data_IF_914442586739
#
_entry.id   IF_914442586739
#
_cell.length_a   1.000
_cell.length_b   1.000
_cell.length_c   1.000
_cell.angle_alpha   90.00
_cell.angle_beta   90.00
_cell.angle_gamma   90.00
#
_symmetry.space_group_name_H-M   'P 1'
#
loop_
_entity.id
_entity.type
_entity.pdbx_description
1 polymer ?
#
# COMPACT_ATOMS: atom_id res chain seq x y z
N UNK A 1 -3.86 30.75 10.75
CA UNK A 1 -3.02 29.60 10.99
C UNK A 1 -2.36 29.61 9.20
N UNK A 2 -1.02 29.42 9.17
CA UNK A 2 -0.34 29.51 7.83
C UNK A 2 0.04 28.18 7.57
N UNK A 3 -0.32 27.54 6.19
CA UNK A 3 -0.37 26.68 5.60
C UNK A 3 0.75 25.56 6.37
N UNK A 4 1.82 26.04 6.36
CA UNK A 4 2.60 24.97 7.43
C UNK A 4 2.14 24.75 8.54
N UNK A 5 1.61 25.26 9.50
CA UNK A 5 0.86 25.11 10.54
C UNK A 5 -0.17 23.92 10.79
N UNK A 6 -0.87 24.12 9.39
CA UNK A 6 -1.49 23.27 9.14
C UNK A 6 -1.20 21.68 9.07
N UNK A 7 -0.46 21.47 8.14
CA UNK A 7 0.64 20.48 7.85
C UNK A 7 1.07 19.87 8.84
N UNK A 8 1.64 20.59 9.72
CA UNK A 8 2.61 20.07 10.87
C UNK A 8 1.55 19.68 11.99
N UNK A 9 0.07 20.25 11.88
CA UNK A 9 -1.08 19.74 13.46
C UNK A 9 -1.39 18.25 12.58
N UNK A 10 -1.83 18.61 11.17
CA UNK A 10 -2.16 17.04 10.47
C UNK A 10 -0.92 15.91 10.84
N UNK A 11 0.05 16.54 10.52
CA UNK A 11 1.00 14.87 10.53
C UNK A 11 1.45 14.49 12.50
N UNK A 12 1.20 15.98 13.32
CA UNK A 12 1.24 15.51 14.33
C UNK A 12 -0.21 14.93 14.99
N UNK A 13 -1.07 14.75 14.05
CA UNK A 13 -2.48 14.23 14.32
C UNK A 13 -1.99 12.96 14.05
N UNK A 14 -1.83 12.50 13.07
CA UNK A 14 -1.57 11.49 13.19
C UNK A 14 -0.54 10.13 14.01
N UNK A 15 0.75 11.04 14.02
CA UNK A 15 1.38 10.62 14.71
C UNK A 15 1.29 10.27 16.09
N UNK A 16 0.27 11.25 16.70
CA UNK A 16 -0.31 10.92 17.83
C UNK A 16 -1.14 9.84 18.27
N UNK A 17 -1.93 9.53 16.99
CA UNK A 17 -2.76 8.42 17.13
C UNK A 17 -2.26 7.38 17.24
N UNK A 18 -1.43 7.33 15.98
CA UNK A 18 -0.46 5.83 16.20
C UNK A 18 0.37 5.66 17.84
N UNK A 19 0.71 6.70 18.26
CA UNK A 19 1.40 6.36 19.56
C UNK A 19 0.52 6.19 20.70
N UNK A 20 -0.69 6.71 20.10
CA UNK A 20 -1.75 6.55 21.31
C UNK A 20 -2.25 5.01 21.35
N UNK A 21 -2.24 4.42 20.36
CA UNK A 21 -3.06 3.10 19.83
C UNK A 21 -1.41 2.24 20.16
N UNK A 22 -0.42 2.30 20.41
CA UNK A 22 0.46 1.83 20.43
C UNK A 22 0.78 1.71 22.54
N UNK A 23 0.67 3.16 22.42
CA UNK A 23 -0.03 2.72 24.62
C UNK A 23 -0.98 1.63 24.56
N UNK A 24 -1.98 1.84 24.02
CA UNK A 24 -3.28 1.28 24.68
C UNK A 24 -2.93 -0.34 24.61
N UNK A 25 -2.29 -0.85 23.57
CA UNK A 25 -2.11 -2.22 22.89
C UNK A 25 -0.98 -2.94 23.58
N UNK A 26 0.18 -2.04 23.64
CA UNK A 26 1.12 -2.42 24.57
C UNK A 26 0.37 -2.67 26.38
N UNK A 27 -0.28 -1.81 26.86
CA UNK A 27 -1.11 -2.10 27.80
C UNK A 27 -1.47 -3.25 28.14
N UNK A 28 -2.49 -3.37 27.35
CA UNK A 28 -3.45 -4.91 27.10
C UNK A 28 -2.29 -6.59 27.09
N UNK A 29 -1.35 -6.23 26.45
CA UNK A 29 -0.65 -7.02 25.80
C UNK A 29 0.51 -7.15 26.06
N UNK A 30 1.33 -7.81 26.99
CA UNK A 30 3.29 -7.81 27.41
C UNK A 30 3.91 -8.29 26.11
N UNK A 31 3.59 -9.32 25.23
CA UNK A 31 3.96 -9.60 23.91
C UNK A 31 3.35 -8.41 22.78
N UNK A 32 2.96 -7.30 23.08
CA UNK A 32 2.93 -6.35 22.13
C UNK A 32 4.43 -5.54 21.31
N UNK A 33 4.32 -5.24 22.41
CA UNK A 33 6.22 -4.25 22.75
C UNK A 33 7.15 -5.36 22.31
N UNK A 34 7.07 -6.68 22.26
CA UNK A 34 7.99 -7.41 21.77
C UNK A 34 8.62 -7.42 20.46
N UNK A 35 10.39 -7.43 20.17
CA UNK A 35 10.94 -7.41 18.86
C UNK A 35 10.55 -8.04 17.78
N UNK A 36 9.75 -9.52 17.94
CA UNK A 36 9.06 -10.47 17.07
C UNK A 36 8.26 -9.72 16.71
N UNK A 37 7.03 -9.24 17.59
CA UNK A 37 5.77 -8.72 16.84
C UNK A 37 6.20 -7.18 16.48
N UNK A 38 7.22 -6.59 16.70
CA UNK A 38 7.37 -5.57 15.93
C UNK A 38 8.02 -5.34 14.71
N UNK A 39 8.42 -6.71 14.26
CA UNK A 39 9.25 -7.20 13.34
C UNK A 39 7.53 -7.56 12.16
N UNK A 40 6.81 -8.34 12.86
CA UNK A 40 5.61 -8.80 12.08
C UNK A 40 5.15 -7.90 11.66
N UNK A 41 4.43 -6.61 12.98
CA UNK A 41 4.07 -5.77 12.26
C UNK A 41 4.57 -5.04 11.25
N UNK A 42 5.62 -4.43 10.98
CA UNK A 42 6.89 -3.53 10.16
C UNK A 42 5.79 -4.83 8.87
N UNK A 43 6.56 -6.15 8.59
CA UNK A 43 6.05 -6.58 7.81
C UNK A 43 4.79 -6.83 7.04
N UNK A 44 3.88 -6.55 8.34
CA UNK A 44 2.16 -6.86 7.84
C UNK A 44 2.01 -5.17 7.13
N UNK A 45 2.86 -4.44 7.50
CA UNK A 45 2.58 -2.79 7.17
C UNK A 45 2.74 -2.40 5.25
N UNK A 46 3.83 -3.77 5.14
CA UNK A 46 4.40 -3.13 3.87
C UNK A 46 3.50 -3.59 2.67
N UNK A 47 2.79 -4.00 2.61
CA UNK A 47 1.73 -4.39 2.23
C UNK A 47 0.64 -3.26 1.95
N UNK A 48 0.33 -2.50 3.29
CA UNK A 48 -0.98 -1.51 2.94
C UNK A 48 0.20 -0.05 2.67
N UNK A 49 1.51 -0.17 3.32
CA UNK A 49 2.46 1.22 2.84
C UNK A 49 2.51 1.07 1.04
N UNK A 50 3.16 -0.23 0.34
CA UNK A 50 3.14 -0.08 -0.97
C UNK A 50 2.04 0.25 -1.84
N UNK A 51 1.28 -0.03 -1.46
CA UNK A 51 -0.42 0.49 -2.07
C UNK A 51 -0.74 2.42 -1.69
N UNK A 52 -0.18 2.19 -0.51
CA UNK A 52 -0.58 3.69 0.10
C UNK A 52 -0.01 4.66 -0.25
N UNK A 53 1.75 4.34 -1.36
CA UNK A 53 2.24 5.26 -1.52
C UNK A 53 1.98 5.37 -3.07
N UNK A 54 1.14 4.68 -3.86
CA UNK A 54 0.59 4.61 -5.02
C UNK A 54 -0.69 5.18 -4.85
N UNK A 55 -1.59 4.85 -4.07
CA UNK A 55 -2.77 5.58 -3.64
C UNK A 55 -2.61 7.12 -3.20
N UNK A 56 -1.31 7.95 -2.71
CA UNK A 56 -1.31 8.91 -2.76
C UNK A 56 -1.06 9.64 -3.88
N UNK A 57 -0.20 9.04 -4.57
CA UNK A 57 0.01 9.63 -5.74
C UNK A 57 -1.22 10.03 -7.13
N UNK A 58 -2.21 9.07 -6.53
CA UNK A 58 -3.18 9.00 -7.67
C UNK A 58 -4.29 10.04 -6.54
N UNK A 59 -4.16 9.96 -5.88
CA UNK A 59 -5.42 11.27 -4.48
C UNK A 59 -4.52 12.55 -4.86
N UNK A 60 -3.33 12.81 -4.90
CA UNK A 60 -2.81 14.11 -5.15
C UNK A 60 -3.51 14.70 -6.59
N UNK A 61 -3.77 13.73 -7.52
CA UNK A 61 -3.78 14.04 -8.76
C UNK A 61 -5.64 14.44 -9.03
N UNK A 62 -6.08 14.33 -7.57
CA UNK A 62 -7.60 14.11 -7.49
C UNK A 62 -8.45 13.27 -7.57
N UNK A 63 -7.85 11.84 -8.13
CA UNK A 63 -7.87 10.25 -8.51
C UNK A 63 -8.69 9.78 -7.45
N UNK A 64 -8.77 8.77 -7.54
CA UNK A 64 -8.99 7.53 -6.61
C UNK A 64 -8.94 6.25 -7.64
N UNK A 65 -7.72 5.28 -7.29
CA UNK A 65 -7.87 3.78 -7.71
C UNK A 65 -8.45 2.51 -6.75
N UNK A 66 -9.26 2.33 -7.11
CA UNK A 66 -10.00 1.17 -6.27
C UNK A 66 -9.97 0.01 -6.82
N UNK A 67 -8.48 -0.03 -7.84
CA UNK A 67 -8.55 -1.51 -8.56
C UNK A 67 -7.73 -2.25 -7.60
N UNK A 68 -6.67 -1.58 -7.25
CA UNK A 68 -5.46 -2.03 -6.51
C UNK A 68 -5.46 -2.89 -5.80
N UNK A 69 -6.00 -3.54 -5.01
CA UNK A 69 -6.71 -4.72 -4.62
C UNK A 69 -6.64 -6.40 -5.31
N UNK A 70 -7.18 -5.92 -6.50
CA UNK A 70 -7.51 -6.90 -7.69
C UNK A 70 -6.41 -6.99 -8.15
N UNK A 71 -5.50 -5.81 -8.79
CA UNK A 71 -4.38 -6.00 -9.76
C UNK A 71 -3.19 -6.87 -8.71
N UNK A 72 -3.53 -6.49 -7.62
CA UNK A 72 -2.25 -7.32 -6.85
C UNK A 72 -2.21 -8.47 -6.90
N UNK A 73 -3.65 -9.05 -6.76
CA UNK A 73 -4.28 -10.18 -7.29
C UNK A 73 -3.84 -11.14 -8.46
N UNK A 74 -4.09 -10.11 -9.32
CA UNK A 74 -3.98 -10.42 -11.26
C UNK A 74 -1.89 -10.39 -10.89
N UNK A 75 -1.43 -9.97 -10.48
CA UNK A 75 0.24 -9.40 -10.92
C UNK A 75 0.51 -10.57 -10.05
N UNK A 76 0.19 -11.09 -8.86
CA UNK A 76 1.09 -11.87 -7.82
C UNK A 76 0.84 -13.40 -9.02
N UNK A 77 -0.69 -13.36 -9.15
CA UNK A 77 -1.01 -14.89 -9.50
C UNK A 77 -0.05 -15.00 -11.51
N UNK A 78 0.41 -13.45 -12.21
CA UNK A 78 1.08 -14.00 -13.16
C UNK A 78 1.98 -14.08 -13.11
N UNK A 79 2.87 -13.32 -11.81
CA UNK A 79 4.25 -13.73 -11.16
C UNK A 79 4.33 -15.35 -10.89
N UNK A 80 3.40 -15.70 -10.08
CA UNK A 80 3.89 -17.32 -9.43
C UNK A 80 3.33 -18.18 -10.86
N UNK A 81 2.55 -17.67 -12.03
CA UNK A 81 2.33 -18.56 -13.20
C UNK A 81 3.83 -18.65 -13.37
N UNK A 82 4.34 -17.02 -13.95
CA UNK A 82 5.50 -17.40 -14.77
C UNK A 82 6.76 -18.49 -13.45
N UNK A 83 6.89 -18.33 -12.56
CA UNK A 83 7.80 -19.01 -11.75
C UNK A 83 7.55 -20.67 -11.81
N UNK A 84 5.90 -21.09 -11.98
CA UNK A 84 5.28 -22.18 -12.31
C UNK A 84 5.88 -22.92 -13.17
N UNK A 85 5.83 -22.17 -14.72
CA UNK A 85 6.60 -22.47 -16.29
C UNK A 85 7.79 -22.45 -16.00
N UNK A 86 8.38 -22.39 -14.86
CA UNK A 86 10.16 -22.40 -14.87
C UNK A 86 10.80 -21.87 -14.88
N UNK A 87 10.20 -20.30 -15.23
CA UNK A 87 10.93 -18.88 -15.26
C UNK A 87 11.43 -18.39 -14.22
N UNK A 88 12.63 -17.92 -14.09
CA UNK A 88 13.20 -17.34 -13.01
C UNK A 88 12.19 -16.56 -12.13
N UNK A 89 12.80 -16.04 -10.79
CA UNK A 89 12.07 -15.49 -9.64
C UNK A 89 11.89 -14.03 -9.95
N UNK A 90 12.92 -13.57 -10.66
CA UNK A 90 13.01 -12.27 -11.06
C UNK A 90 12.58 -12.08 -12.36
N UNK A 91 12.19 -12.90 -13.48
CA UNK A 91 11.16 -12.62 -14.31
C UNK A 91 9.23 -12.79 -13.97
N UNK A 92 9.34 -13.72 -12.83
CA UNK A 92 8.05 -13.41 -12.24
C UNK A 92 7.52 -12.28 -11.56
N UNK A 93 8.51 -11.86 -11.01
CA UNK A 93 8.51 -10.71 -10.09
C UNK A 93 8.07 -9.55 -11.67
N UNK A 94 9.14 -9.52 -12.62
CA UNK A 94 9.30 -8.45 -13.60
C UNK A 94 7.76 -8.56 -14.53
N UNK A 95 7.41 -9.69 -14.40
CA UNK A 95 5.98 -10.12 -14.90
C UNK A 95 4.94 -9.74 -14.19
N UNK A 96 4.74 -9.47 -12.84
CA UNK A 96 3.93 -9.14 -11.89
C UNK A 96 4.04 -7.49 -11.93
N UNK A 97 5.18 -6.94 -11.83
CA UNK A 97 5.28 -5.46 -12.03
C UNK A 97 4.46 -4.95 -13.45
N UNK A 98 5.09 -5.66 -14.16
CA UNK A 98 4.33 -5.29 -16.08
C UNK A 98 3.23 -5.29 -15.69
N UNK A 99 2.66 -6.52 -15.33
CA UNK A 99 1.09 -6.42 -15.42
C UNK A 99 0.16 -5.45 -14.80
N UNK A 100 1.17 -5.42 -13.74
CA UNK A 100 0.29 -3.84 -12.34
C UNK A 100 0.23 -2.51 -13.15
N UNK A 101 1.62 -2.33 -14.09
CA UNK A 101 1.85 -1.11 -14.80
C UNK A 101 0.68 -1.22 -15.98
N UNK A 102 0.59 -2.61 -16.41
CA UNK A 102 -0.16 -2.33 -17.65
C UNK A 102 -1.65 -2.27 -17.24
N UNK A 103 -2.13 -2.85 -16.07
CA UNK A 103 -3.45 -2.14 -15.03
C UNK A 103 -3.99 -0.94 -15.06
N UNK A 104 -2.63 -0.17 -14.48
CA UNK A 104 -2.45 1.43 -14.05
C UNK A 104 -2.61 2.55 -14.88
N UNK A 105 -1.96 1.81 -16.44
CA UNK A 105 -2.03 2.38 -17.56
C UNK A 105 -3.50 2.31 -18.46
N UNK A 106 -3.95 1.44 -18.28
CA UNK A 106 -5.24 1.30 -18.54
C UNK A 106 -6.77 2.05 -18.05
N UNK A 107 -6.18 2.57 -16.69
CA UNK A 107 -7.28 3.02 -15.82
C UNK A 107 -6.86 4.41 -15.60
N UNK A 108 -5.40 4.45 -15.98
CA UNK A 108 -4.55 5.98 -16.19
C UNK A 108 -5.45 6.93 -17.74
N UNK A 109 -5.16 5.70 -18.90
CA UNK A 109 -5.73 6.00 -20.20
C UNK A 109 -7.58 6.24 -20.17
N UNK A 110 -8.16 5.59 -19.31
CA UNK A 110 -9.82 5.42 -19.24
C UNK A 110 -9.83 6.99 -18.64
N UNK A 111 -9.03 7.70 -17.75
CA UNK A 111 -9.19 8.85 -16.62
C UNK A 111 -8.90 9.98 -17.64
N UNK A 112 -7.95 9.76 -18.50
CA UNK A 112 -7.18 11.36 -19.14
C UNK A 112 -7.51 11.31 -20.46
N UNK A 113 -7.61 10.10 -21.22
CA UNK A 113 -8.29 10.25 -22.74
C UNK A 113 -9.96 9.76 -23.28
N UNK A 114 -10.40 8.91 -22.09
CA UNK A 114 -11.97 8.41 -22.53
C UNK A 114 -12.51 9.60 -21.49
N UNK A 115 -12.07 10.14 -20.57
CA UNK A 115 -12.23 11.31 -20.13
C UNK A 115 -13.70 10.21 -18.82
N UNK A 116 -13.33 9.03 -18.66
CA UNK A 116 -14.20 8.26 -17.27
C UNK A 116 -13.91 8.91 -16.18
N UNK A 117 -14.88 9.49 -14.69
CA UNK A 117 -14.55 9.28 -13.43
C UNK A 117 -13.54 8.12 -13.32
N UNK A 118 -13.06 8.84 -12.35
CA UNK A 118 -11.95 7.98 -11.71
C UNK A 118 -12.10 6.40 -10.81
N UNK A 119 -13.39 6.71 -10.04
CA UNK A 119 -13.92 5.42 -9.59
C UNK A 119 -14.60 4.75 -10.31
N UNK A 120 -15.60 5.04 -11.56
CA UNK A 120 -15.70 4.17 -12.32
C UNK A 120 -14.56 3.12 -13.26
N UNK A 121 -13.85 4.13 -13.79
CA UNK A 121 -12.90 3.13 -14.55
C UNK A 121 -12.13 2.22 -13.78
N UNK A 122 -11.93 2.11 -12.50
CA UNK A 122 -10.87 1.64 -11.52
C UNK A 122 -11.70 0.45 -11.07
N UNK A 123 -13.29 1.02 -10.40
CA UNK A 123 -13.74 -0.13 -10.26
C UNK A 123 -14.59 -1.18 -11.15
N UNK A 124 -14.34 -0.52 -12.78
CA UNK A 124 -14.62 -2.04 -13.60
C UNK A 124 -13.16 -2.26 -13.73
N UNK A 125 -11.62 -1.88 -13.91
CA UNK A 125 -10.66 -2.39 -13.60
C UNK A 125 -10.69 -3.44 -12.53
N UNK A 126 -11.57 -2.92 -11.15
CA UNK A 126 -11.16 -3.97 -10.34
C UNK A 126 -11.76 -5.21 -10.41
N UNK A 127 -12.81 -5.16 -11.06
CA UNK A 127 -13.95 -6.48 -11.67
C UNK A 127 -12.82 -7.21 -12.98
N UNK A 128 -12.33 -6.60 -14.01
CA UNK A 128 -11.88 -7.43 -14.54
C UNK A 128 -10.23 -7.62 -13.93
N UNK A 129 -9.74 -7.24 -13.67
CA UNK A 129 -8.40 -7.58 -12.89
C UNK A 129 -8.65 -9.04 -11.68
N UNK A 130 -9.82 -8.56 -11.00
CA UNK A 130 -9.78 -9.75 -10.02
C UNK A 130 -10.59 -11.12 -10.94
N UNK A 131 -11.68 -11.29 -11.63
CA UNK A 131 -11.81 -12.20 -12.59
C UNK A 131 -11.18 -12.98 -13.65
N UNK A 132 -9.89 -11.95 -13.88
CA UNK A 132 -9.05 -12.32 -14.85
C UNK A 132 -7.92 -13.32 -13.65
N UNK A 133 -7.36 -12.91 -12.69
CA UNK A 133 -7.40 -13.55 -11.69
C UNK A 133 -7.56 -15.21 -11.33
N UNK A 134 -9.17 -15.04 -11.24
CA UNK A 134 -9.87 -16.01 -10.65
C UNK A 134 -9.84 -17.43 -11.67
N UNK A 135 -10.05 -16.67 -13.46
CA UNK A 135 -10.25 -17.45 -14.78
C UNK A 135 -8.72 -18.10 -15.03
N UNK A 136 -7.48 -17.43 -14.30
CA UNK A 136 -6.19 -18.05 -14.60
C UNK A 136 -5.74 -19.13 -13.68
N UNK A 137 -6.36 -18.88 -12.48
CA UNK A 137 -6.20 -20.12 -11.60
C UNK A 137 -7.61 -21.27 -11.33
N UNK A 138 -7.96 -21.09 -11.95
CA UNK A 138 -9.67 -21.68 -11.69
C UNK A 138 -9.91 -21.51 -10.58
N UNK A 139 -10.22 -20.35 -9.80
CA UNK A 139 -10.05 -20.12 -8.26
C UNK A 139 -9.43 -21.15 -7.48
N UNK A 140 -8.44 -21.42 -8.07
CA UNK A 140 -7.43 -22.39 -6.72
C UNK A 140 -6.09 -21.65 -6.57
N UNK A 141 -5.95 -22.26 -5.32
CA UNK A 141 -4.57 -21.62 -5.01
C UNK A 141 -3.27 -22.41 -6.38
N UNK A 142 -2.22 -21.10 -6.44
CA UNK A 142 -0.97 -21.48 -6.90
C UNK A 142 -0.30 -22.42 -6.44
N UNK A 143 -0.07 -23.29 -5.70
CA UNK A 143 1.23 -24.43 -4.97
C UNK A 143 2.17 -24.76 -5.71
N UNK A 144 3.02 -24.78 -5.01
CA UNK A 144 4.60 -25.88 -5.30
C UNK A 144 5.50 -25.53 -6.03
N UNK A 145 5.81 -23.29 -5.21
CA UNK A 145 6.76 -22.34 -5.81
C UNK A 145 7.78 -22.67 -5.20
N UNK A 146 7.93 -23.55 -4.69
CA UNK A 146 9.70 -23.78 -3.29
C UNK A 146 10.28 -22.57 -2.73
N UNK A 147 10.73 -23.18 -1.87
CA UNK A 147 11.28 -22.51 -1.17
C UNK A 147 12.00 -20.99 -1.52
N UNK A 148 12.86 -21.17 -2.62
CA UNK A 148 13.53 -19.53 -3.16
C UNK A 148 11.88 -19.18 -3.48
N UNK A 149 11.61 -19.38 -3.72
CA UNK A 149 9.84 -18.26 -4.37
C UNK A 149 9.76 -17.66 -2.74
N UNK A 150 10.22 -17.83 -1.49
CA UNK A 150 9.97 -17.34 -0.33
C UNK A 150 10.68 -16.47 -0.05
N UNK A 151 11.96 -16.04 -0.41
CA UNK A 151 13.22 -15.35 -0.05
C UNK A 151 12.45 -14.40 -0.01
N UNK A 152 12.03 -13.48 -1.18
CA UNK A 152 11.44 -11.96 -1.40
C UNK A 152 10.51 -11.61 -0.03
N UNK A 153 9.62 -12.74 0.41
CA UNK A 153 8.54 -11.64 1.60
C UNK A 153 8.82 -12.59 2.63
N UNK A 154 9.73 -13.39 2.70
CA UNK A 154 10.11 -14.38 4.34
C UNK A 154 11.50 -14.04 4.90
N UNK A 155 12.33 -13.66 3.78
CA UNK A 155 13.73 -13.25 4.15
C UNK A 155 13.85 -11.81 5.27
N UNK A 156 15.15 -12.06 5.67
CA UNK A 156 15.50 -11.18 6.66
C UNK A 156 16.81 -10.83 6.36
N UNK A 157 16.55 -9.11 6.54
CA UNK A 157 18.53 -9.24 6.61
C UNK A 157 19.03 -9.22 8.18
N UNK A 158 20.69 -9.45 8.42
CA UNK A 158 21.21 -9.31 9.83
C UNK A 158 20.35 -9.97 10.55
N UNK A 159 20.09 -11.05 10.43
CA UNK A 159 19.57 -12.79 11.46
C UNK A 159 20.38 -13.22 11.61
N UNK A 160 19.98 -12.50 13.19
CA UNK A 160 21.52 -13.26 14.22
C UNK A 160 20.97 -14.20 15.29
N UNK A 161 21.44 -15.83 14.76
CA UNK A 161 21.11 -16.90 15.34
C UNK A 161 21.73 -17.53 16.27
N UNK A 162 22.04 -17.93 17.37
CA UNK A 162 22.68 -18.73 18.47
C UNK A 162 21.77 -19.98 18.68
N UNK A 163 23.02 -21.42 18.36
CA UNK A 163 22.04 -22.67 18.51
C UNK A 163 22.40 -22.78 20.45
N UNK A 164 21.17 -23.20 20.25
CA UNK A 164 20.98 -23.46 21.83
C UNK A 164 21.69 -25.02 22.48
N UNK A 165 21.89 -24.94 23.46
CA UNK A 165 22.20 -26.39 24.20
C UNK A 165 21.65 -27.54 23.82
N UNK A 166 20.34 -26.83 23.39
CA UNK A 166 19.33 -28.05 22.79
C UNK A 166 19.28 -28.34 21.34
N UNK A 167 20.12 -28.14 21.01
CA UNK A 167 20.26 -27.92 19.12
C UNK A 167 19.42 -27.10 18.96
N UNK A 168 18.55 -26.46 19.13
CA UNK A 168 17.25 -25.86 18.45
C UNK A 168 18.11 -23.89 18.30
N UNK A 169 17.67 -23.63 16.94
CA UNK A 169 18.23 -21.90 17.29
C UNK A 169 17.35 -20.98 18.02
N UNK A 170 17.71 -20.29 18.99
CA UNK A 170 17.72 -19.36 19.85
C UNK A 170 18.10 -18.22 18.90
N UNK A 171 16.91 -17.28 18.38
CA UNK A 171 17.02 -16.02 17.58
C UNK A 171 17.23 -15.00 18.88
N UNK A 172 18.41 -14.10 18.58
CA UNK A 172 18.53 -13.26 19.60
C UNK A 172 18.28 -12.01 18.41
N UNK A 173 18.36 -11.87 17.08
CA UNK A 173 17.92 -10.61 16.55
C UNK A 173 17.13 -11.45 15.33
N UNK A 174 15.78 -11.29 14.99
CA UNK A 174 14.88 -11.46 13.66
C UNK A 174 15.23 -11.49 12.70
N UNK A 175 15.92 -10.42 12.57
CA UNK A 175 16.37 -9.27 11.13
C UNK A 175 15.23 -8.76 10.62
N UNK A 176 16.13 -7.44 9.59
CA UNK A 176 14.92 -7.02 9.26
C UNK A 176 14.28 -7.46 7.71
N UNK A 177 13.23 -7.61 7.59
CA UNK A 177 12.48 -8.31 6.43
C UNK A 177 12.70 -7.74 5.68
N UNK A 178 13.07 -8.36 4.23
CA UNK A 178 13.23 -7.53 3.21
C UNK A 178 11.98 -6.91 2.50
N UNK A 179 11.14 -7.02 2.89
CA UNK A 179 9.54 -6.31 2.28
C UNK A 179 9.61 -4.78 2.88
N UNK A 180 10.30 -5.00 4.69
CA UNK A 180 10.55 -3.51 5.58
C UNK A 180 11.57 -2.33 4.11
N UNK A 181 12.57 -3.33 4.31
CA UNK A 181 14.04 -2.75 3.44
C UNK A 181 13.35 -2.23 1.92
N UNK A 182 12.48 -2.63 1.30
CA UNK A 182 11.79 -1.70 -0.23
C UNK A 182 11.13 -0.94 0.46
N UNK A 183 10.12 -1.36 1.09
CA UNK A 183 9.42 0.06 1.85
C UNK A 183 9.85 0.91 1.92
N UNK A 184 11.20 1.08 3.33
CA UNK A 184 12.01 2.14 3.03
C UNK A 184 12.83 2.75 1.57
N UNK A 185 13.02 1.99 0.75
CA UNK A 185 13.61 2.32 -0.24
C UNK A 185 12.70 2.88 -1.18
N UNK A 186 11.36 2.54 -1.44
CA UNK A 186 9.94 3.24 -1.80
C UNK A 186 9.90 4.51 -1.01
N UNK A 187 9.71 4.38 -0.43
CA UNK A 187 9.08 5.50 0.03
C UNK A 187 10.01 6.77 0.37
N UNK A 188 12.07 6.91 0.33
CA UNK A 188 12.55 7.67 -0.36
C UNK A 188 12.38 7.96 -1.63
N UNK A 189 12.48 7.15 -2.46
CA UNK A 189 12.47 7.44 -4.19
C UNK A 189 11.59 8.23 -4.03
N UNK A 190 9.56 7.97 -3.86
CA UNK A 190 8.77 8.74 -3.97
C UNK A 190 8.84 10.10 -3.35
N UNK A 191 9.49 10.00 -2.21
CA UNK A 191 9.52 11.36 -1.38
C UNK A 191 10.32 12.16 -2.23
N UNK A 192 11.60 11.85 -2.70
CA UNK A 192 12.20 12.90 -3.77
C UNK A 192 11.78 12.99 -5.00
N UNK A 193 11.12 12.38 -5.30
CA UNK A 193 10.26 12.32 -6.49
C UNK A 193 9.02 13.50 -6.61
N UNK A 194 8.07 13.36 -5.46
CA UNK A 194 7.38 14.58 -4.91
C UNK A 194 7.97 15.59 -4.44
N UNK A 195 8.97 15.75 -3.22
CA UNK A 195 9.38 16.93 -2.95
C UNK A 195 10.63 17.20 -3.69
N UNK A 196 11.40 16.98 -4.72
CA UNK A 196 12.49 17.76 -5.49
C UNK A 196 12.47 17.49 -6.95
N UNK A 197 11.40 17.17 -7.67
CA UNK A 197 11.47 16.80 -8.92
C UNK A 197 10.75 18.05 -9.43
N UNK A 198 10.55 17.69 -10.14
CA UNK A 198 9.11 19.07 -11.45
C UNK A 198 7.86 18.13 -11.43
N UNK A 199 8.12 16.72 -11.49
CA UNK A 199 7.07 16.14 -11.53
C UNK A 199 6.26 15.75 -10.16
N UNK A 200 7.20 15.69 -9.36
CA UNK A 200 6.09 16.41 -7.71
C UNK A 200 5.20 17.62 -7.98
N UNK A 201 6.32 18.68 -8.71
CA UNK A 201 5.45 20.08 -8.60
C UNK A 201 3.84 20.03 -9.43
N UNK A 202 4.48 19.09 -10.50
CA UNK A 202 3.07 19.60 -11.63
C UNK A 202 2.33 18.17 -11.28
N UNK A 203 2.38 17.43 -10.24
CA UNK A 203 1.20 16.27 -9.10
C UNK A 203 0.69 16.92 -8.63
N UNK A 204 1.01 17.88 -7.99
CA UNK A 204 0.75 18.80 -6.74
C UNK A 204 -0.61 20.16 -7.36
N UNK A 205 0.17 20.32 -8.51
CA UNK A 205 -0.18 21.31 -9.31
C UNK A 205 -1.94 20.73 -9.67
N UNK A 206 -1.62 19.79 -10.50
CA UNK A 206 -2.45 19.18 -11.27
C UNK A 206 -3.70 19.01 -10.26
N UNK A 207 -3.30 18.25 -9.24
CA UNK A 207 -4.38 17.89 -7.98
C UNK A 207 -4.96 19.44 -7.34
N UNK A 208 -4.70 20.42 -7.57
CA UNK A 208 -4.80 21.71 -6.90
C UNK A 208 -6.18 22.36 -7.51
N UNK A 209 -5.91 22.72 -8.70
CA UNK A 209 -6.15 23.29 -10.19
C UNK A 209 -5.59 22.54 -11.52
N UNK A 210 -6.53 20.95 -12.07
CA UNK A 210 -5.95 20.87 -13.42
C UNK A 210 -6.01 21.92 -14.65
N UNK A 211 -7.10 22.87 -14.92
CA UNK A 211 -7.17 23.84 -15.51
C UNK A 211 -6.13 24.56 -15.78
N UNK A 212 -5.51 25.40 -14.16
CA UNK A 212 -4.85 25.99 -14.02
C UNK A 212 -3.45 25.58 -15.08
N UNK A 213 -3.24 24.39 -14.09
CA UNK A 213 -1.87 23.44 -14.43
C UNK A 213 -1.79 23.70 -16.11
N UNK A 214 -3.43 22.99 -16.94
CA UNK A 214 -3.38 23.10 -18.20
C UNK A 214 -2.32 24.10 -18.95
N UNK A 215 -2.87 25.56 -18.31
CA UNK A 215 -2.59 27.07 -19.17
C UNK A 215 -1.69 27.13 -18.83
N UNK A 216 -0.74 26.58 -17.80
CA UNK A 216 0.55 26.64 -17.38
C UNK A 216 1.67 25.69 -18.30
N UNK A 217 1.00 25.25 -19.09
CA UNK A 217 1.78 24.35 -19.78
C UNK A 217 2.48 22.93 -19.09
N UNK A 218 1.80 22.65 -18.03
CA UNK A 218 1.77 21.38 -17.47
C UNK A 218 0.96 20.42 -18.26
N UNK A 219 0.94 18.97 -18.84
CA UNK A 219 0.91 17.87 -19.49
C UNK A 219 0.09 17.34 -18.36
N UNK A 220 -1.05 17.77 -18.24
CA UNK A 220 -2.16 17.14 -16.78
C UNK A 220 -2.43 15.50 -17.21
N UNK A 221 -2.94 15.16 -18.63
CA UNK A 221 -2.85 13.36 -19.27
C UNK A 221 -1.95 12.84 -18.83
N UNK A 222 -0.33 13.33 -18.92
CA UNK A 222 1.17 12.87 -18.66
C UNK A 222 0.97 12.37 -17.78
N UNK A 223 0.99 13.55 -16.38
CA UNK A 223 0.90 13.50 -14.95
C UNK A 223 -0.13 12.86 -14.35
N UNK A 224 -1.61 12.59 -15.04
CA UNK A 224 -1.86 11.74 -14.46
C UNK A 224 -2.25 10.25 -14.37
N UNK A 225 -1.73 10.09 -15.38
CA UNK A 225 -1.41 8.66 -16.54
C UNK A 225 -0.24 7.93 -15.60
N UNK A 226 0.50 8.77 -15.39
CA UNK A 226 1.90 8.51 -14.75
C UNK A 226 1.66 8.11 -13.21
N UNK A 227 0.54 8.41 -12.39
CA UNK A 227 0.20 8.51 -11.05
C UNK A 227 -0.39 7.04 -11.18
N UNK A 228 -1.67 6.49 -12.28
CA UNK A 228 -2.11 5.57 -12.09
C UNK A 228 -1.09 4.08 -12.77
N UNK A 229 0.08 4.47 -13.07
CA UNK A 229 0.90 3.31 -14.09
C UNK A 229 1.85 3.30 -12.94
N UNK A 230 2.21 4.38 -11.74
CA UNK A 230 2.87 3.82 -10.42
C UNK A 230 2.07 3.04 -9.27
N UNK A 231 0.70 3.45 -9.30
CA UNK A 231 -0.24 2.88 -8.12
C UNK A 231 -0.54 1.43 -8.93
N UNK A 232 -0.01 1.28 -10.42
CA UNK A 232 -0.44 -0.71 -10.66
C UNK A 232 1.10 -1.04 -10.61
N UNK A 233 1.95 -0.20 -10.64
CA UNK A 233 3.42 -1.29 -10.68
C UNK A 233 3.63 -1.49 -9.11
N UNK A 234 3.38 -0.34 -8.09
CA UNK A 234 3.14 -0.88 -6.93
C UNK A 234 1.95 -1.86 -6.07
N UNK A 235 1.28 -2.15 -6.85
CA UNK A 235 0.43 -3.54 -6.44
C UNK A 235 0.46 -4.37 -7.28
N UNK A 236 1.63 -4.39 -8.21
CA UNK A 236 2.33 -5.49 -9.09
C UNK A 236 3.26 -5.91 -8.09
N UNK A 237 4.04 -5.46 -7.38
CA UNK A 237 5.13 -5.68 -6.76
C UNK A 237 4.38 -5.72 -5.34
N UNK A 238 3.14 -5.53 -4.45
CA UNK A 238 2.54 -5.70 -3.65
C UNK A 238 2.18 -7.51 -3.72
N UNK A 239 1.63 -7.79 -5.10
CA UNK A 239 1.66 -8.68 -5.43
C UNK A 239 2.55 -9.91 -5.59
N UNK A 240 4.08 -9.58 -5.57
CA UNK A 240 4.74 -10.21 -5.69
C UNK A 240 5.31 -10.64 -4.33
N UNK A 241 5.57 -9.67 -3.34
CA UNK A 241 5.86 -9.83 -1.73
C UNK A 241 4.62 -10.54 -0.95
N UNK A 242 3.23 -10.12 -1.35
CA UNK A 242 2.67 -11.37 -0.55
C UNK A 242 2.53 -12.45 -1.08
N UNK A 243 2.30 -12.52 -2.29
CA UNK A 243 2.25 -14.28 -2.90
C UNK A 243 3.77 -14.67 -2.52
N UNK A 244 4.73 -14.23 -2.19
CA UNK A 244 6.24 -14.66 -1.77
C UNK A 244 6.00 -15.03 -0.51
N UNK A 245 5.51 -14.31 0.37
CA UNK A 245 5.62 -14.43 1.72
C UNK A 245 4.79 -15.87 1.40
N UNK A 246 3.30 -15.82 1.36
CA UNK A 246 2.54 -17.03 1.14
C UNK A 246 3.14 -18.00 0.81
N UNK A 247 4.14 -17.93 -0.30
CA UNK A 247 4.98 -19.10 -0.37
C UNK A 247 3.82 -19.53 -1.89
N UNK A 248 2.70 -19.10 -2.14
CA UNK A 248 1.38 -19.78 -2.80
C UNK A 248 1.08 -18.13 -3.74
N UNK A 249 0.24 -18.20 -4.67
CA UNK A 249 -0.51 -17.49 -5.38
C UNK A 249 -2.24 -17.39 -4.80
N UNK A 250 -2.76 -16.65 -4.27
CA UNK A 250 -3.86 -17.04 -4.13
C UNK A 250 -4.61 -15.98 -4.99
N UNK A 251 -6.11 -15.95 -5.80
CA UNK A 251 -6.89 -14.99 -6.59
C UNK A 251 -7.55 -14.54 -5.60
N UNK A 252 -7.76 -14.21 -4.59
CA UNK A 252 -8.33 -13.42 -3.38
C UNK A 252 -7.78 -12.92 -2.35
N UNK A 253 -6.39 -12.79 -2.50
CA UNK A 253 -5.94 -12.25 -1.54
C UNK A 253 -6.09 -10.63 -2.48
N UNK A 254 -6.01 -9.91 -1.55
CA UNK A 254 -5.80 -8.60 -1.42
C UNK A 254 -6.65 -7.50 -1.63
N UNK A 255 -8.08 -8.91 -1.06
CA UNK A 255 -9.69 -8.10 -1.00
C UNK A 255 -9.69 -7.01 0.11
N UNK A 256 -10.14 -5.56 -0.72
CA UNK A 256 -10.36 -5.00 0.61
C UNK A 256 -9.19 -4.01 0.77
N UNK A 257 -8.36 -4.48 0.26
CA UNK A 257 -6.53 -3.90 0.50
C UNK A 257 -7.01 -2.36 0.13
N UNK A 258 -7.45 -1.86 -1.49
CA UNK A 258 -8.16 -0.10 -1.64
C UNK A 258 -8.32 0.06 -0.67
N UNK A 259 -8.77 -0.34 0.06
CA UNK A 259 -10.09 0.45 1.51
C UNK A 259 -8.50 1.22 2.48
N UNK A 260 -7.84 -0.07 2.44
CA UNK A 260 -6.51 0.38 3.18
C UNK A 260 -5.89 0.67 3.00
N UNK A 261 -5.12 1.34 1.88
CA UNK A 261 -4.44 1.97 0.96
C UNK A 261 -4.57 3.45 1.35
N UNK A 262 -6.52 3.60 0.61
CA UNK A 262 -6.40 5.03 0.91
C UNK A 262 -7.06 5.77 2.21
N UNK A 263 -7.20 4.71 3.45
CA UNK A 263 -6.91 5.16 4.54
C UNK A 263 -5.88 5.38 5.27
N UNK A 264 -4.17 5.11 4.44
CA UNK A 264 -3.53 5.10 5.08
C UNK A 264 -3.06 6.63 4.73
N UNK A 265 -3.50 6.74 3.55
CA UNK A 265 -2.88 8.03 2.67
C UNK A 265 -3.82 9.14 3.21
N UNK A 266 -5.11 9.03 3.54
CA UNK A 266 -6.46 9.88 4.61
C UNK A 266 -5.96 9.98 5.89
N UNK A 267 -5.35 8.61 6.27
CA UNK A 267 -5.57 9.10 8.06
C UNK A 267 -4.43 9.97 8.24
N UNK A 268 -3.18 9.53 7.10
CA UNK A 268 -1.93 10.48 7.10
C UNK A 268 -1.70 11.69 6.60
N UNK A 269 -2.73 12.13 6.13
CA UNK A 269 -3.43 13.74 6.01
C UNK A 269 -3.58 13.70 4.12
N UNK A 270 -3.31 12.88 3.92
CA UNK A 270 -3.53 13.22 1.94
C UNK A 270 -4.95 13.62 1.85
N UNK A 271 -5.34 14.61 1.11
CA UNK A 271 -6.46 15.50 0.85
C UNK A 271 -7.31 14.42 -0.15
N UNK A 272 -8.42 13.70 0.56
CA UNK A 272 -9.43 13.29 -1.40
C UNK A 272 -9.82 14.28 -2.46
N UNK A 273 -10.13 15.66 -2.35
CA UNK A 273 -9.84 16.59 -3.38
C UNK A 273 -8.59 17.05 -4.15
N UNK A 274 -8.06 16.61 -3.49
CA UNK A 274 -6.39 16.52 -4.47
C UNK A 274 -5.54 17.77 -3.93
N UNK A 275 -4.65 17.77 -4.66
CA UNK A 275 -3.25 19.09 -4.02
C UNK A 275 -2.35 18.85 -2.90
N UNK A 276 -2.95 18.14 -1.82
CA UNK A 276 -2.31 17.82 -0.69
C UNK A 276 -1.77 16.35 -0.22
N UNK A 277 -1.04 15.93 -0.26
CA UNK A 277 -0.64 14.58 0.35
C UNK A 277 1.58 14.81 1.20
N UNK A 278 1.25 13.79 1.64
CA UNK A 278 2.80 13.17 2.19
C UNK A 278 3.51 11.60 2.04
N UNK A 279 4.51 11.98 1.27
CA UNK A 279 4.81 10.01 1.85
C UNK A 279 5.24 9.81 3.53
N UNK A 280 5.62 11.03 4.28
CA UNK A 280 5.90 10.18 5.46
C UNK A 280 3.88 10.48 6.26
N UNK A 281 3.17 11.60 5.81
CA UNK A 281 1.98 10.96 6.06
C UNK A 281 1.27 9.62 6.11
N UNK A 282 1.56 8.84 4.77
CA UNK A 282 1.20 7.76 4.47
C UNK A 282 1.86 6.93 4.99
N UNK A 283 3.30 7.26 5.43
CA UNK A 283 3.37 5.38 6.35
C UNK A 283 3.23 5.53 7.88
N UNK A 284 2.79 6.74 8.27
CA UNK A 284 2.47 7.26 9.75
C UNK A 284 0.87 6.14 9.68
N UNK A 285 -0.16 6.66 8.80
CA UNK A 285 -0.96 6.19 8.39
C UNK A 285 -1.16 4.53 8.44
N UNK A 286 -0.28 4.31 7.66
CA UNK A 286 -0.34 2.43 7.07
C UNK A 286 0.16 1.95 8.63
N UNK A 287 1.34 2.58 9.07
CA UNK A 287 1.24 1.67 10.31
C UNK A 287 0.50 2.06 11.62
N UNK A 288 -0.31 2.84 11.40
CA UNK A 288 -1.91 3.08 12.62
C UNK A 288 -2.76 1.36 12.16
N UNK A 289 -3.26 1.45 11.05
CA UNK A 289 -3.81 0.40 10.32
C UNK A 289 -3.32 -0.63 10.49
N UNK A 290 -1.88 -1.13 10.58
CA UNK A 290 -1.22 -2.07 10.50
C UNK A 290 -0.96 -2.41 11.95
N UNK A 291 -0.63 -1.63 12.94
CA UNK A 291 -0.82 -1.28 14.44
C UNK A 291 -2.10 -2.02 14.78
N UNK A 292 -3.15 -1.45 14.31
CA UNK A 292 -4.47 -1.43 14.61
C UNK A 292 -4.72 -2.92 14.47
N UNK A 293 -5.00 -3.80 13.10
CA UNK A 293 -4.75 -5.09 12.82
C UNK A 293 -4.35 -5.85 13.81
N UNK A 294 -2.83 -5.30 13.99
CA UNK A 294 -1.91 -6.25 15.16
C UNK A 294 -2.62 -6.36 16.67
N UNK A 295 -3.09 -5.84 17.04
CA UNK A 295 -3.08 -5.28 18.13
C UNK A 295 -4.59 -5.80 18.93
N UNK A 296 -5.65 -5.94 17.78
CA UNK A 296 -7.16 -6.61 17.53
C UNK A 296 -6.48 -7.95 17.34
N UNK A 297 -5.51 -8.56 16.79
CA UNK A 297 -5.81 -9.60 16.58
C UNK A 297 -5.06 -10.28 17.78
N UNK A 298 -3.89 -9.77 18.15
CA UNK A 298 -2.83 -10.08 19.43
C UNK A 298 -4.28 -10.56 20.78
N UNK A 299 -5.82 -9.51 20.58
CA UNK A 299 -6.83 -9.80 21.88
C UNK A 299 -7.42 -10.63 21.29
N UNK A 300 -7.37 -11.55 20.45
CA UNK A 300 -8.30 -12.95 19.45
C UNK A 300 -9.51 -11.76 19.22
N UNK A 301 -9.89 -10.69 19.04
CA UNK A 301 -10.98 -10.31 17.63
C UNK A 301 -10.90 -10.70 16.50
N UNK A 302 -11.98 -11.11 16.56
CA UNK A 302 -12.44 -11.72 15.09
C UNK A 302 -12.01 -11.12 13.63
N UNK A 303 -11.93 -11.08 13.17
CA UNK A 303 -11.23 -10.54 11.88
C UNK A 303 -12.65 -9.64 11.01
N UNK A 304 -14.08 -10.11 11.29
CA UNK A 304 -15.19 -9.44 11.06
C UNK A 304 -15.03 -8.13 11.99
N UNK A 305 -15.19 -8.53 13.11
CA UNK A 305 -15.22 -7.44 13.72
C UNK A 305 -14.03 -6.16 13.99
N UNK A 306 -12.87 -6.81 13.61
CA UNK A 306 -11.46 -5.91 12.96
C UNK A 306 -12.20 -5.08 11.53
N UNK A 307 -12.61 -5.50 10.86
CA UNK A 307 -13.15 -5.10 9.45
C UNK A 307 -14.58 -3.56 10.09
N UNK A 308 -15.00 -3.83 11.17
CA UNK A 308 -16.04 -3.17 11.71
C UNK A 308 -15.12 -1.78 12.30
N UNK A 309 -14.27 -2.16 12.72
CA UNK A 309 -13.70 -0.83 13.73
C UNK A 309 -13.10 -0.52 12.87
N UNK A 310 -12.10 -0.57 12.20
CA UNK A 310 -11.10 -0.03 10.54
C UNK A 310 -12.12 0.30 10.04
N UNK A 311 -13.21 0.17 9.13
CA UNK A 311 -14.31 0.96 8.60
C UNK A 311 -14.68 2.17 9.53
N UNK A 312 -14.96 1.93 10.89
CA UNK A 312 -15.75 3.04 11.74
C UNK A 312 -14.35 3.88 11.76
N UNK A 313 -12.74 3.47 12.55
CA UNK A 313 -12.08 4.76 11.58
C UNK A 313 -11.65 5.21 10.68
N UNK A 314 -11.84 4.65 9.57
CA UNK A 314 -11.79 5.43 8.56
C UNK A 314 -13.01 6.41 8.11
N UNK A 315 -13.88 6.36 8.32
CA UNK A 315 -15.34 7.29 8.65
C UNK A 315 -15.10 8.36 9.00
N UNK A 316 -14.51 8.08 10.46
CA UNK A 316 -13.99 9.20 11.73
C UNK A 316 -13.15 9.99 11.13
N UNK A 317 -12.04 9.43 10.30
CA UNK A 317 -10.98 10.16 10.00
C UNK A 317 -11.45 11.12 8.79
N UNK A 318 -12.25 10.35 8.00
CA UNK A 318 -12.43 11.35 6.46
C UNK A 318 -13.72 12.65 7.16
N UNK A 319 -14.85 11.92 8.01
CA UNK A 319 -15.82 13.27 8.80
C UNK A 319 -14.47 14.82 9.20
N UNK A 320 -13.58 14.08 10.00
CA UNK A 320 -12.69 15.06 10.77
C UNK A 320 -12.11 15.80 9.73
N UNK A 321 -11.55 14.93 7.97
CA UNK A 321 -11.54 16.04 7.13
C UNK A 321 -12.00 16.59 6.32
N UNK A 322 -13.20 15.93 6.41
CA UNK A 322 -14.01 17.17 5.59
C UNK A 322 -15.24 18.30 6.53
N UNK A 323 -14.98 18.00 7.64
CA UNK A 323 -15.26 19.34 8.75
C UNK A 323 -14.21 20.57 8.53
N UNK A 324 -12.99 20.14 8.50
CA UNK A 324 -11.97 20.61 8.17
C UNK A 324 -11.64 21.38 7.04
N UNK A 325 -12.10 21.04 6.28
CA UNK A 325 -11.87 21.43 4.75
C UNK A 325 -12.86 22.52 4.23
N UNK A 326 -14.01 21.81 5.07
CA UNK A 326 -15.71 23.00 5.30
C UNK A 326 -15.51 24.38 5.35
N UNK A 327 -14.30 25.01 6.39
CA UNK A 327 -14.30 26.12 7.07
C UNK A 327 -13.35 26.58 6.40
N UNK A 328 -12.67 26.21 4.94
CA UNK A 328 -12.15 26.84 4.28
C UNK A 328 -13.29 27.96 3.13
#
# INVERSE_FOLDING_TARGET
>A
MTEKQKEFLQKFGALVSLLALIAVFSSMSSAFLTMGNGMSVALQVTSIAFLGLGATAVIITGGIDLSVGSVLALAGVANAMAVKAGASIEVGILVGLIVGGICGAINGLFVTLVKLPPFIATLGMMLVARGLALRLTDAQPISGLGAAFGVLGNGTLGRIERIGDDGFPNVIFPGIPYPVIIMIVLAIALWLVLSRTRLGRHIYAVGSNAEAARLSGVKVRAVTLFTYVLSGVLAGLTGAVLMSRLVTAQPNEGVMYELDAIASAVIGGTSLSGGIGSVSGTLIGAFTIGVLRNGLNMLGVSSFTQQIIIGLVILLTVCIDQLRNRKK
#
